data_IF_748260831272
#
_entry.id   IF_748260831272
#
_cell.length_a   1.000
_cell.length_b   1.000
_cell.length_c   1.000
_cell.angle_alpha   90.00
_cell.angle_beta   90.00
_cell.angle_gamma   90.00
#
_symmetry.space_group_name_H-M   'P 1'
#
loop_
_entity.id
_entity.type
_entity.pdbx_description
1 polymer ?
#
# COMPACT_ATOMS: atom_id res chain seq x y z
N UNK A 1 98.23 -31.02 -32.81
CA UNK A 1 97.99 -30.56 -31.63
C UNK A 1 98.03 -28.78 -30.79
N UNK A 2 98.82 -28.11 -31.37
CA UNK A 2 98.02 -26.45 -31.43
C UNK A 2 96.90 -26.17 -32.07
N UNK A 3 96.80 -26.35 -33.27
CA UNK A 3 96.10 -26.08 -34.81
C UNK A 3 94.22 -26.78 -33.88
N UNK A 4 94.41 -27.73 -33.72
CA UNK A 4 93.12 -28.48 -32.84
C UNK A 4 92.74 -27.89 -32.02
N UNK A 5 93.35 -27.58 -30.47
CA UNK A 5 93.16 -26.98 -29.66
C UNK A 5 92.33 -24.99 -30.07
N UNK A 6 93.05 -24.65 -31.55
CA UNK A 6 92.45 -23.16 -31.46
C UNK A 6 91.13 -23.65 -31.87
N UNK A 7 90.88 -24.90 -32.84
CA UNK A 7 89.42 -25.11 -33.45
C UNK A 7 88.32 -25.49 -32.87
N UNK A 8 88.88 -26.24 -31.48
CA UNK A 8 88.14 -26.54 -30.22
C UNK A 8 87.26 -25.18 -29.53
N UNK A 9 89.06 -23.77 -29.46
CA UNK A 9 88.01 -22.94 -28.79
C UNK A 9 87.10 -21.91 -29.25
N UNK A 10 87.64 -22.41 -31.04
CA UNK A 10 86.35 -21.49 -32.13
C UNK A 10 85.17 -22.21 -32.19
N UNK A 11 85.09 -23.03 -31.71
CA UNK A 11 83.75 -24.32 -31.57
C UNK A 11 83.02 -23.89 -30.10
N UNK A 12 83.57 -23.91 -29.13
CA UNK A 12 82.78 -23.76 -27.93
C UNK A 12 82.45 -22.17 -28.16
N UNK A 13 83.37 -21.50 -28.39
CA UNK A 13 82.78 -19.69 -28.45
C UNK A 13 81.92 -20.08 -29.27
N UNK A 14 81.47 -20.85 -30.37
CA UNK A 14 80.06 -20.22 -31.28
C UNK A 14 78.94 -21.25 -30.42
N UNK A 15 79.29 -22.30 -30.05
CA UNK A 15 78.32 -22.95 -29.21
C UNK A 15 77.95 -21.99 -27.43
N UNK A 16 78.92 -21.10 -26.93
CA UNK A 16 78.73 -20.33 -25.85
C UNK A 16 77.64 -19.13 -26.57
N UNK A 17 78.38 -18.74 -27.77
CA UNK A 17 77.35 -17.60 -27.80
C UNK A 17 75.84 -17.98 -28.48
N UNK A 18 75.63 -19.02 -29.11
CA UNK A 18 74.61 -19.85 -29.32
C UNK A 18 73.90 -19.99 -28.14
N UNK A 19 74.37 -20.39 -26.99
CA UNK A 19 73.79 -20.73 -25.80
C UNK A 19 72.85 -19.05 -24.59
N UNK A 20 73.61 -18.17 -25.27
CA UNK A 20 73.18 -16.69 -24.79
C UNK A 20 72.03 -16.33 -25.61
N UNK A 21 72.15 -16.23 -26.91
CA UNK A 21 70.83 -16.55 -27.56
C UNK A 21 69.62 -17.04 -27.44
N UNK A 22 69.83 -18.58 -27.32
CA UNK A 22 68.74 -19.13 -26.79
C UNK A 22 68.06 -18.90 -25.53
N UNK A 23 68.99 -18.05 -24.35
CA UNK A 23 68.45 -17.94 -23.46
C UNK A 23 68.10 -16.52 -23.55
N UNK A 24 68.32 -15.74 -24.14
CA UNK A 24 67.71 -14.13 -24.50
C UNK A 24 65.98 -14.29 -25.05
N UNK A 25 66.31 -15.44 -25.74
CA UNK A 25 64.79 -16.28 -27.01
C UNK A 25 64.01 -16.64 -25.30
N UNK A 26 64.39 -17.73 -24.79
CA UNK A 26 63.66 -18.13 -24.05
C UNK A 26 63.07 -17.31 -22.84
N UNK A 27 63.81 -16.22 -22.03
CA UNK A 27 63.68 -15.07 -21.50
C UNK A 27 62.68 -14.21 -22.06
N UNK A 28 62.43 -13.75 -23.40
CA UNK A 28 61.44 -13.05 -24.13
C UNK A 28 60.13 -13.98 -24.08
N UNK A 29 60.11 -15.32 -24.56
CA UNK A 29 59.18 -16.21 -24.66
C UNK A 29 58.50 -15.95 -23.16
N UNK A 30 59.31 -16.35 -22.28
CA UNK A 30 58.68 -16.30 -20.51
C UNK A 30 58.02 -15.15 -20.32
N UNK A 31 58.81 -14.18 -20.82
CA UNK A 31 57.89 -12.52 -20.74
C UNK A 31 56.63 -12.22 -21.25
N UNK A 32 56.32 -13.07 -22.73
CA UNK A 32 55.12 -13.10 -23.45
C UNK A 32 54.44 -13.96 -22.96
N UNK A 33 54.69 -14.98 -22.48
CA UNK A 33 53.63 -16.36 -21.78
C UNK A 33 53.32 -15.38 -20.54
N UNK A 34 54.25 -14.95 -20.14
CA UNK A 34 53.30 -13.88 -18.73
C UNK A 34 52.81 -12.80 -18.91
N UNK A 35 52.56 -12.58 -20.27
CA UNK A 35 51.63 -11.44 -20.84
C UNK A 35 50.04 -12.10 -21.20
N UNK A 36 50.45 -13.08 -21.83
CA UNK A 36 49.15 -13.97 -22.97
C UNK A 36 48.13 -14.46 -21.47
N UNK A 37 49.23 -14.64 -20.21
CA UNK A 37 48.05 -15.39 -18.96
C UNK A 37 47.88 -14.23 -18.02
N UNK A 38 47.88 -13.29 -17.86
CA UNK A 38 47.67 -11.46 -17.29
C UNK A 38 46.53 -11.27 -18.38
N UNK A 39 46.28 -11.30 -19.73
CA UNK A 39 45.43 -10.98 -20.49
C UNK A 39 44.03 -12.40 -20.74
N UNK A 40 44.52 -13.70 -20.76
CA UNK A 40 43.59 -14.54 -20.78
C UNK A 40 42.67 -14.41 -18.90
N UNK A 41 43.42 -14.07 -17.79
CA UNK A 41 42.82 -13.76 -16.54
C UNK A 41 41.85 -12.76 -16.58
N UNK A 42 42.45 -11.27 -17.49
CA UNK A 42 41.25 -10.39 -17.39
C UNK A 42 39.99 -10.31 -18.34
N UNK A 43 39.99 -11.41 -19.29
CA UNK A 43 39.12 -11.95 -20.36
C UNK A 43 38.21 -12.57 -19.17
N UNK A 44 38.50 -13.53 -18.75
CA UNK A 44 37.83 -14.53 -17.66
C UNK A 44 37.28 -13.83 -16.74
N UNK A 45 37.96 -12.89 -16.06
CA UNK A 45 37.04 -11.95 -15.11
C UNK A 45 35.88 -11.06 -16.28
N UNK A 46 36.23 -10.85 -16.71
CA UNK A 46 35.30 -9.88 -18.21
C UNK A 46 34.30 -10.92 -18.11
N UNK A 47 34.15 -11.95 -18.73
CA UNK A 47 33.20 -12.70 -19.22
C UNK A 47 32.56 -13.24 -17.91
N UNK A 48 33.06 -13.67 -16.48
CA UNK A 48 32.29 -13.79 -15.30
C UNK A 48 31.46 -11.96 -14.96
N UNK A 49 31.79 -11.17 -14.96
CA UNK A 49 30.84 -10.28 -14.59
C UNK A 49 29.69 -9.79 -15.61
N UNK A 50 29.75 -10.01 -16.99
CA UNK A 50 28.91 -10.15 -18.39
C UNK A 50 27.92 -11.15 -17.78
N UNK A 51 28.41 -11.80 -17.50
CA UNK A 51 27.46 -13.12 -17.73
C UNK A 51 26.41 -12.70 -16.11
N UNK A 52 27.17 -12.61 -15.09
CA UNK A 52 26.31 -12.19 -13.59
C UNK A 52 25.27 -10.85 -13.82
N UNK A 53 25.79 -10.19 -15.17
CA UNK A 53 24.98 -8.62 -15.56
C UNK A 53 23.75 -9.28 -16.41
N UNK A 54 24.08 -10.39 -17.36
CA UNK A 54 22.99 -10.41 -18.49
C UNK A 54 21.97 -11.44 -16.88
N UNK A 55 22.14 -11.98 -16.17
CA UNK A 55 21.13 -13.03 -14.97
C UNK A 55 20.55 -12.02 -14.72
N UNK A 56 21.08 -10.65 -14.19
CA UNK A 56 20.56 -9.76 -13.47
C UNK A 56 19.33 -9.32 -14.48
N UNK A 57 19.58 -8.77 -15.51
CA UNK A 57 18.84 -8.06 -16.44
C UNK A 57 17.68 -9.64 -17.14
N UNK A 58 17.92 -10.39 -17.36
CA UNK A 58 16.85 -11.24 -17.36
C UNK A 58 15.72 -11.51 -16.07
N UNK A 59 16.51 -11.36 -14.86
CA UNK A 59 15.80 -11.28 -13.36
C UNK A 59 14.43 -10.08 -13.38
N UNK A 60 15.25 -9.24 -13.90
CA UNK A 60 14.43 -7.89 -14.32
C UNK A 60 12.80 -7.75 -15.20
N UNK A 61 13.48 -8.68 -16.05
CA UNK A 61 12.35 -8.74 -17.50
C UNK A 61 11.35 -9.30 -17.06
N UNK A 62 11.48 -10.61 -16.15
CA UNK A 62 10.67 -11.91 -15.51
C UNK A 62 9.71 -10.96 -14.59
N UNK A 63 10.62 -9.68 -13.70
CA UNK A 63 9.75 -8.75 -12.57
C UNK A 63 9.21 -8.06 -13.70
N UNK A 64 9.41 -7.34 -14.65
CA UNK A 64 8.46 -6.44 -15.36
C UNK A 64 7.60 -7.01 -16.02
N UNK A 65 7.62 -8.36 -16.84
CA UNK A 65 6.66 -9.54 -17.49
C UNK A 65 5.27 -9.29 -16.37
N UNK A 66 5.77 -9.80 -15.17
CA UNK A 66 4.76 -10.33 -13.65
C UNK A 66 3.93 -8.79 -13.59
N UNK A 67 4.49 -7.76 -13.14
CA UNK A 67 3.93 -7.37 -13.25
C UNK A 67 2.81 -5.78 -14.50
N UNK A 68 3.43 -6.49 -15.49
CA UNK A 68 2.63 -6.21 -16.68
C UNK A 68 1.03 -6.75 -16.64
N UNK A 69 1.14 -8.13 -16.67
CA UNK A 69 0.38 -9.27 -16.63
C UNK A 69 -0.93 -8.72 -15.10
N UNK A 70 0.04 -8.27 -14.33
CA UNK A 70 -0.69 -7.72 -12.77
C UNK A 70 -2.03 -6.37 -13.36
N UNK A 71 -1.28 -5.43 -14.16
CA UNK A 71 -1.40 -4.01 -14.45
C UNK A 71 -2.43 -4.73 -15.87
N UNK A 72 -2.32 -5.42 -16.81
CA UNK A 72 -3.11 -5.79 -17.61
C UNK A 72 -4.87 -6.20 -17.24
N UNK A 73 -4.21 -7.66 -15.98
CA UNK A 73 -5.51 -8.12 -14.85
C UNK A 73 -6.64 -6.88 -14.85
N UNK A 74 -5.79 -5.68 -14.19
CA UNK A 74 -6.52 -4.69 -13.40
C UNK A 74 -7.21 -4.02 -14.50
N UNK A 75 -6.78 -3.74 -15.52
CA UNK A 75 -6.96 -2.43 -16.26
C UNK A 75 -7.97 -3.20 -17.01
N UNK A 76 -7.68 -4.01 -17.60
CA UNK A 76 -8.74 -5.27 -18.59
C UNK A 76 -10.11 -5.31 -17.72
N UNK A 77 -10.52 -5.50 -16.59
CA UNK A 77 -11.63 -5.13 -16.19
C UNK A 77 -12.54 -4.08 -15.82
N UNK A 78 -12.83 -3.50 -16.94
CA UNK A 78 -13.77 -2.59 -17.02
C UNK A 78 -14.43 -2.40 -15.55
N UNK A 79 -14.83 -1.18 -14.76
CA UNK A 79 -15.61 -0.73 -13.91
C UNK A 79 -16.38 -1.40 -13.59
N UNK A 80 -17.12 -1.45 -14.59
CA UNK A 80 -18.72 -1.33 -14.91
C UNK A 80 -19.25 -3.36 -15.61
N UNK A 81 -18.32 -4.04 -15.62
CA UNK A 81 -18.75 -5.24 -16.75
C UNK A 81 -18.80 -6.37 -15.72
N UNK A 82 -18.44 -6.29 -14.53
CA UNK A 82 -18.68 -7.69 -13.39
C UNK A 82 -19.96 -6.78 -12.34
N UNK A 83 -21.05 -7.14 -12.28
CA UNK A 83 -21.54 -6.43 -10.39
C UNK A 83 -21.24 -7.85 -10.03
N UNK A 84 -20.53 -7.66 -8.80
CA UNK A 84 -20.08 -8.63 -8.12
C UNK A 84 -20.99 -8.40 -7.21
N UNK A 85 -20.94 -9.80 -6.27
CA UNK A 85 -22.39 -9.92 -4.80
C UNK A 85 -21.82 -8.93 -3.66
N UNK A 86 -20.63 -8.79 -3.70
CA UNK A 86 -20.63 -7.61 -3.17
C UNK A 86 -20.77 -5.85 -3.51
N UNK A 87 -21.13 -5.96 -4.69
CA UNK A 87 -21.71 -4.55 -5.06
C UNK A 87 -23.07 -4.77 -4.72
N UNK A 88 -23.97 -6.03 -4.82
CA UNK A 88 -25.31 -6.40 -4.27
C UNK A 88 -25.75 -6.16 -3.31
N UNK A 89 -24.58 -6.67 -2.32
CA UNK A 89 -24.81 -6.18 -0.77
C UNK A 89 -24.53 -4.86 -0.32
N UNK A 90 -23.41 -3.94 -0.80
CA UNK A 90 -23.43 -3.04 -0.72
C UNK A 90 -24.86 -2.17 -1.20
N UNK A 91 -25.33 -2.40 -2.71
CA UNK A 91 -26.76 -1.81 -2.62
C UNK A 91 -27.85 -1.63 -1.96
N UNK A 92 -28.08 -3.30 -1.26
CA UNK A 92 -28.74 -3.56 -0.07
C UNK A 92 -28.50 -2.30 1.24
N UNK A 93 -27.34 -3.20 1.72
CA UNK A 93 -27.06 -1.98 2.80
C UNK A 93 -27.69 -0.68 3.09
N UNK A 94 -27.03 0.51 1.33
CA UNK A 94 -27.43 1.28 0.88
C UNK A 94 -28.68 1.59 0.99
N UNK A 95 -29.50 0.74 0.22
CA UNK A 95 -31.04 1.14 0.36
C UNK A 95 -31.61 0.80 1.44
N UNK A 96 -31.49 0.27 2.50
CA UNK A 96 -31.80 -0.36 3.88
C UNK A 96 -31.64 1.18 4.83
N UNK A 97 -30.63 1.62 4.56
CA UNK A 97 -30.05 3.19 5.46
C UNK A 97 -30.69 3.79 4.76
N UNK A 98 -30.96 4.15 3.44
CA UNK A 98 -31.30 5.17 3.17
C UNK A 98 -33.14 5.20 3.17
N UNK A 99 -33.89 4.18 3.22
CA UNK A 99 -35.12 3.73 3.17
C UNK A 99 -35.53 3.93 4.53
N UNK A 100 -34.80 3.64 6.06
CA UNK A 100 -34.80 3.51 6.59
C UNK A 100 -34.79 5.13 7.40
N UNK A 101 -33.78 5.33 7.03
CA UNK A 101 -33.39 6.99 7.12
C UNK A 101 -34.40 8.03 6.47
N UNK A 102 -35.18 7.52 5.59
CA UNK A 102 -36.50 8.33 5.45
C UNK A 102 -37.58 8.09 6.36
N UNK A 103 -37.67 6.93 6.41
CA UNK A 103 -38.22 6.72 7.17
C UNK A 103 -38.68 7.30 9.13
N UNK A 104 -37.43 7.03 9.17
CA UNK A 104 -37.37 7.78 10.72
C UNK A 104 -36.81 9.15 10.77
N UNK A 105 -36.60 9.64 9.55
CA UNK A 105 -36.92 11.26 9.65
C UNK A 105 -38.34 11.81 9.36
N UNK A 106 -39.14 11.19 8.49
CA UNK A 106 -40.70 11.59 8.64
C UNK A 106 -41.18 10.80 9.95
N UNK A 107 -41.29 10.07 10.04
CA UNK A 107 -41.74 9.39 11.70
C UNK A 107 -41.38 9.95 12.54
N UNK A 108 -39.99 10.30 12.63
CA UNK A 108 -39.26 11.12 13.71
C UNK A 108 -39.55 12.28 14.49
N UNK A 109 -40.72 13.05 13.69
CA UNK A 109 -40.70 13.83 14.17
C UNK A 109 -42.17 14.48 14.86
N UNK A 110 -43.18 12.88 13.88
CA UNK A 110 -44.39 12.29 14.73
C UNK A 110 -44.52 11.81 16.09
N UNK A 111 -42.89 10.92 16.01
CA UNK A 111 -42.50 9.94 17.71
C UNK A 111 -42.04 11.41 18.64
N UNK A 112 -41.27 12.36 18.24
CA UNK A 112 -40.64 13.27 18.73
C UNK A 112 -42.07 14.25 19.26
N UNK A 113 -43.20 13.99 18.96
CA UNK A 113 -44.27 15.20 19.88
C UNK A 113 -44.61 14.38 21.45
N UNK A 114 -44.96 13.24 21.20
CA UNK A 114 -45.04 12.07 22.26
C UNK A 114 -43.96 11.75 23.04
N UNK A 115 -42.82 12.45 22.43
CA UNK A 115 -41.48 11.76 23.66
C UNK A 115 -41.20 12.63 24.53
N UNK A 116 -40.66 12.19 26.13
CA UNK A 116 -40.35 13.43 26.72
C UNK A 116 -38.81 13.58 26.47
N UNK A 117 -38.64 14.76 27.21
CA UNK A 117 -37.10 15.34 27.44
C UNK A 117 -36.30 13.93 27.70
N UNK A 118 -36.54 13.39 28.79
CA UNK A 118 -36.07 12.42 29.46
C UNK A 118 -35.73 11.28 28.64
N UNK A 119 -36.70 10.99 27.97
CA UNK A 119 -36.88 10.14 26.91
C UNK A 119 -35.79 10.32 26.07
N UNK A 120 -35.99 11.49 25.28
CA UNK A 120 -34.56 12.01 24.15
C UNK A 120 -33.79 11.92 24.84
N UNK A 121 -33.15 12.35 26.30
CA UNK A 121 -31.93 12.36 26.67
C UNK A 121 -31.36 10.95 26.26
N UNK A 122 -32.15 10.27 26.91
CA UNK A 122 -31.61 8.79 26.82
C UNK A 122 -31.26 7.85 25.49
N UNK A 123 -32.29 8.63 24.82
CA UNK A 123 -32.00 8.33 23.24
C UNK A 123 -30.59 8.72 22.37
N UNK A 124 -29.85 9.88 23.26
CA UNK A 124 -28.31 10.66 22.94
C UNK A 124 -27.50 9.69 23.59
N UNK A 125 -28.17 9.54 24.90
CA UNK A 125 -26.86 8.56 25.44
C UNK A 125 -26.71 7.13 24.80
N UNK A 126 -27.71 6.87 24.60
CA UNK A 126 -28.00 5.60 23.63
C UNK A 126 -27.23 5.82 22.00
N UNK A 127 -27.44 6.74 21.60
CA UNK A 127 -27.01 6.62 20.27
C UNK A 127 -24.96 6.90 20.10
N UNK A 128 -24.88 7.70 21.29
CA UNK A 128 -23.36 7.90 21.42
C UNK A 128 -22.71 6.57 21.83
N UNK A 129 -23.29 6.13 22.78
CA UNK A 129 -22.72 4.45 23.36
C UNK A 129 -23.02 3.27 22.36
N UNK A 130 -23.47 3.54 21.10
CA UNK A 130 -23.72 2.50 19.84
C UNK A 130 -22.40 3.28 19.13
N UNK A 131 -22.54 4.59 18.78
CA UNK A 131 -20.93 5.09 18.05
C UNK A 131 -19.75 4.85 18.52
N UNK A 132 -19.38 4.65 19.51
CA UNK A 132 -18.34 4.29 20.62
C UNK A 132 -18.48 2.30 20.56
N UNK A 133 -19.07 1.90 20.51
CA UNK A 133 -19.51 0.73 20.19
C UNK A 133 -19.08 -0.02 18.91
N UNK A 134 -19.69 0.43 18.23
CA UNK A 134 -19.41 0.48 16.90
C UNK A 134 -17.67 0.80 16.36
N UNK A 135 -17.73 1.95 16.89
CA UNK A 135 -16.01 2.55 16.45
C UNK A 135 -14.92 1.23 16.95
N UNK A 136 -15.85 0.83 18.32
CA UNK A 136 -14.96 -0.38 19.33
C UNK A 136 -14.62 -1.92 18.24
N UNK A 137 -16.07 -2.19 17.70
CA UNK A 137 -16.18 -3.54 16.96
C UNK A 137 -15.31 -3.30 15.98
N UNK A 138 -15.52 -2.54 15.06
CA UNK A 138 -15.32 -2.14 13.42
C UNK A 138 -13.34 -1.60 13.48
N UNK A 139 -12.89 -0.74 14.38
CA UNK A 139 -11.29 -0.28 14.12
C UNK A 139 -10.68 -0.97 15.02
N UNK A 140 -10.89 -1.69 16.22
CA UNK A 140 -10.16 -2.10 17.32
C UNK A 140 -9.08 -3.38 16.89
N UNK A 141 -10.32 -4.39 16.04
CA UNK A 141 -9.05 -5.72 15.62
C UNK A 141 -7.92 -5.52 15.76
N UNK A 142 -7.65 -4.58 14.66
CA UNK A 142 -5.77 -4.21 14.11
C UNK A 142 -4.79 -3.49 14.29
N UNK A 143 -5.11 -2.62 15.24
CA UNK A 143 -4.45 -0.99 15.37
C UNK A 143 -3.69 -1.35 16.80
N UNK A 144 -2.15 -0.65 16.60
CA UNK A 144 -1.33 -0.63 17.61
C UNK A 144 -2.33 0.40 18.96
N UNK A 145 -1.65 -0.18 20.09
CA UNK A 145 -2.07 0.54 21.61
C UNK A 145 -1.67 2.07 21.50
N UNK A 146 -0.60 2.38 20.53
CA UNK A 146 -0.33 4.07 20.49
C UNK A 146 -1.93 5.02 20.19
N UNK A 147 -2.49 4.01 19.30
CA UNK A 147 -3.98 5.12 18.85
C UNK A 147 -5.06 4.96 19.64
N UNK A 148 -4.98 4.24 20.70
CA UNK A 148 -6.08 4.21 21.82
C UNK A 148 -6.60 5.86 21.93
N UNK A 149 -5.80 6.81 22.26
CA UNK A 149 -6.03 8.22 22.91
C UNK A 149 -6.41 8.76 22.17
N UNK A 150 -6.70 8.60 20.56
CA UNK A 150 -7.24 9.37 19.47
C UNK A 150 -8.75 8.66 19.23
N UNK A 151 -9.00 7.69 19.46
CA UNK A 151 -10.57 7.07 20.06
C UNK A 151 -11.70 7.68 20.23
N UNK A 152 -11.75 8.34 21.51
CA UNK A 152 -12.96 8.98 21.68
C UNK A 152 -13.07 10.75 21.33
N UNK A 153 -11.88 11.12 20.84
CA UNK A 153 -11.83 12.06 19.60
C UNK A 153 -12.68 11.65 18.48
N UNK A 154 -12.33 10.72 17.81
CA UNK A 154 -12.77 10.06 16.38
C UNK A 154 -14.37 9.74 16.42
N UNK A 155 -14.83 9.29 17.94
CA UNK A 155 -16.11 9.25 18.09
C UNK A 155 -17.06 10.33 18.57
N UNK A 156 -16.68 11.23 19.24
CA UNK A 156 -16.92 12.79 19.67
C UNK A 156 -17.10 13.38 17.99
N UNK A 157 -16.20 13.59 17.29
CA UNK A 157 -15.97 14.10 15.46
C UNK A 157 -17.12 13.54 15.14
N UNK A 158 -17.34 12.28 14.71
CA UNK A 158 -18.32 11.56 14.51
C UNK A 158 -19.55 11.99 14.75
N UNK A 159 -19.84 11.93 15.63
CA UNK A 159 -20.87 12.09 16.79
C UNK A 159 -21.72 13.49 16.29
N UNK A 160 -20.63 14.62 16.91
CA UNK A 160 -21.06 16.40 16.98
C UNK A 160 -21.42 16.56 15.29
N UNK A 161 -20.84 15.44 14.28
CA UNK A 161 -20.85 16.17 12.76
C UNK A 161 -22.40 15.26 12.49
N UNK A 162 -22.47 14.60 12.96
CA UNK A 162 -23.88 13.86 12.67
C UNK A 162 -25.10 14.52 13.11
N UNK A 163 -25.02 15.08 14.24
CA UNK A 163 -26.27 15.75 14.89
C UNK A 163 -26.01 17.54 14.27
N UNK A 164 -24.87 17.80 13.86
CA UNK A 164 -24.81 19.06 13.10
C UNK A 164 -25.81 19.07 11.63
N UNK A 165 -25.60 17.84 11.14
CA UNK A 165 -26.56 17.02 9.54
C UNK A 165 -27.54 16.94 9.90
N UNK A 166 -27.84 16.11 11.51
CA UNK A 166 -29.53 16.41 11.14
C UNK A 166 -30.61 17.79 11.28
N UNK A 167 -29.62 18.85 12.19
CA UNK A 167 -29.98 20.05 12.50
C UNK A 167 -30.47 20.60 10.87
N UNK A 168 -29.19 20.70 10.54
CA UNK A 168 -29.56 21.08 8.87
C UNK A 168 -30.09 20.69 8.01
N UNK A 169 -30.20 19.17 7.88
CA UNK A 169 -31.36 18.47 7.50
C UNK A 169 -32.53 18.60 7.60
N UNK A 170 -32.83 18.93 8.61
CA UNK A 170 -34.33 19.48 9.26
C UNK A 170 -34.17 20.65 8.93
N UNK A 171 -33.70 21.54 8.91
CA UNK A 171 -33.62 23.19 8.49
C UNK A 171 -34.21 22.90 7.28
N UNK A 172 -33.06 22.59 6.24
CA UNK A 172 -33.59 22.48 4.52
C UNK A 172 -35.20 21.98 4.51
N UNK A 173 -35.55 20.74 5.18
CA UNK A 173 -36.74 20.27 5.11
C UNK A 173 -37.79 21.18 5.84
N UNK A 174 -37.61 22.20 6.38
CA UNK A 174 -38.27 22.66 6.79
C UNK A 174 -39.13 22.06 8.50
N UNK A 175 -39.03 21.27 8.97
CA UNK A 175 -39.58 20.37 10.30
C UNK A 175 -38.69 21.57 11.67
N UNK A 176 -37.82 22.20 11.13
CA UNK A 176 -37.21 23.08 12.39
C UNK A 176 -37.20 24.67 11.75
N UNK A 177 -37.82 25.49 12.44
CA UNK A 177 -37.77 27.17 11.84
C UNK A 177 -37.93 27.83 13.10
N UNK A 178 -37.58 28.98 12.67
CA UNK A 178 -37.36 30.07 13.90
C UNK A 178 -38.76 30.23 14.92
N UNK A 179 -39.82 29.43 14.50
CA UNK A 179 -40.84 29.27 15.38
C UNK A 179 -41.08 28.06 16.16
N UNK A 180 -40.67 27.20 16.20
CA UNK A 180 -40.27 25.92 16.72
C UNK A 180 -39.65 25.84 17.94
N UNK A 181 -40.44 25.31 19.13
CA UNK A 181 -39.89 25.14 20.27
C UNK A 181 -39.01 24.84 20.61
N UNK A 182 -37.38 24.86 21.30
CA UNK A 182 -36.29 24.80 20.91
C UNK A 182 -36.33 23.46 21.96
N UNK A 183 -37.78 22.67 22.90
CA UNK A 183 -37.51 21.17 23.19
C UNK A 183 -38.21 20.57 22.72
N UNK A 184 -39.12 20.46 21.30
CA UNK A 184 -39.20 19.97 19.95
C UNK A 184 -38.54 19.97 19.33
N UNK A 185 -37.71 20.55 19.06
CA UNK A 185 -36.20 20.46 17.83
C UNK A 185 -35.43 19.49 19.04
N UNK A 186 -35.29 19.65 20.34
CA UNK A 186 -34.23 19.07 21.17
C UNK A 186 -35.24 17.21 21.06
N UNK A 187 -36.07 17.08 21.56
CA UNK A 187 -36.48 15.38 20.96
C UNK A 187 -36.82 15.50 19.46
N UNK A 188 -36.90 15.62 18.15
CA UNK A 188 -36.90 15.12 17.21
C UNK A 188 -35.58 15.13 16.91
N UNK A 189 -34.24 15.52 17.09
CA UNK A 189 -32.72 15.98 16.91
C UNK A 189 -32.35 14.05 17.75
N UNK A 190 -33.48 13.98 18.87
CA UNK A 190 -32.84 12.45 19.66
C UNK A 190 -33.47 11.34 18.89
N UNK A 191 -34.60 11.96 18.85
CA UNK A 191 -35.60 10.13 17.95
C UNK A 191 -34.45 10.16 16.72
N UNK A 192 -34.22 10.84 15.74
CA UNK A 192 -33.18 10.44 14.61
C UNK A 192 -31.50 10.37 15.28
N UNK A 193 -31.34 10.57 16.20
CA UNK A 193 -29.66 10.32 16.35
C UNK A 193 -29.45 9.03 15.98
N UNK A 194 -30.20 8.26 16.84
CA UNK A 194 -29.39 6.61 16.25
C UNK A 194 -29.05 6.57 15.07
N UNK A 195 -30.06 6.51 14.04
CA UNK A 195 -30.21 6.18 13.20
C UNK A 195 -28.73 7.19 12.13
N UNK A 196 -28.56 8.50 12.57
CA UNK A 196 -27.75 9.11 11.72
C UNK A 196 -26.28 8.88 12.22
N UNK A 197 -26.27 8.66 13.68
CA UNK A 197 -24.73 8.69 14.05
C UNK A 197 -24.74 6.66 13.57
N UNK A 198 -25.28 5.80 13.74
CA UNK A 198 -24.98 4.75 13.17
C UNK A 198 -24.91 4.72 11.41
N UNK A 199 -25.62 5.62 11.19
CA UNK A 199 -24.82 5.88 9.46
C UNK A 199 -23.44 6.63 9.06
N UNK A 200 -23.42 7.40 9.96
CA UNK A 200 -21.77 8.34 9.83
C UNK A 200 -21.11 7.08 10.64
N UNK A 201 -21.05 6.53 11.35
CA UNK A 201 -20.07 5.30 11.83
C UNK A 201 -20.03 4.60 10.66
N UNK A 202 -20.95 3.95 10.28
CA UNK A 202 -20.59 3.12 9.13
C UNK A 202 -19.97 3.69 7.72
N UNK A 203 -20.28 4.82 7.15
CA UNK A 203 -19.62 6.12 6.34
C UNK A 203 -17.74 6.03 6.97
N UNK A 204 -17.55 6.39 8.69
CA UNK A 204 -16.61 5.94 8.52
C UNK A 204 -15.15 4.93 8.63
N UNK A 205 -16.17 3.90 8.73
CA UNK A 205 -15.55 2.21 7.99
C UNK A 205 -15.58 2.61 6.92
N UNK A 206 -16.45 2.67 5.71
CA UNK A 206 -15.86 2.63 4.64
C UNK A 206 -14.96 2.98 4.22
N UNK A 207 -14.90 4.36 4.65
CA UNK A 207 -13.17 5.27 4.04
C UNK A 207 -12.08 5.12 3.99
N UNK A 208 -12.12 3.45 4.92
CA UNK A 208 -10.36 2.99 5.50
C UNK A 208 -10.16 2.55 4.15
N UNK A 209 -10.89 2.07 2.76
CA UNK A 209 -10.46 1.55 1.45
C UNK A 209 -9.91 2.56 0.67
#
# INVERSE_FOLDING_TARGET
MKKDLLEIKRLLRKILKNQERLLQQESAILSEEHSVEQQEGALTQQAQTLEEAEQGQLSELKELEEIERAIERDVKVSPLSKVTSRDFTKAIVGAFFGVVGHFAFFYGTEIASELSVGRATILYIVSFMLALLFMYFTGFRRVDKRIWKYMPLRVLTVYFTSLLVIILVLAIFGFIDGQTEPSLIYRIVGSISILAVLGASAADLIGRE
#
